data_IF_489570646695
#
_entry.id   IF_489570646695
#
_cell.length_a   1.000
_cell.length_b   1.000
_cell.length_c   1.000
_cell.angle_alpha   90.00
_cell.angle_beta   90.00
_cell.angle_gamma   90.00
#
_symmetry.space_group_name_H-M   'P 1'
#
loop_
_entity.id
_entity.type
_entity.pdbx_description
1 polymer ?
#
# COMPACT_ATOMS: atom_id res chain seq x y z
N UNK A 1 9.26 -21.24 0.95
CA UNK A 1 9.12 -22.26 -0.28
C UNK A 1 9.18 -20.74 -1.17
N UNK A 2 9.85 -20.41 -1.50
CA UNK A 2 9.56 -19.35 -2.23
C UNK A 2 9.69 -19.36 -3.67
N UNK A 3 8.44 -19.54 -3.72
CA UNK A 3 8.03 -20.04 -6.05
C UNK A 3 7.61 -19.09 -6.07
N UNK A 4 8.70 -17.90 -7.29
CA UNK A 4 8.20 -16.98 -8.06
C UNK A 4 8.72 -16.23 -7.53
N UNK A 5 9.92 -14.99 -7.68
CA UNK A 5 10.54 -13.59 -7.44
C UNK A 5 9.27 -12.98 -7.75
N UNK A 6 7.72 -12.82 -7.54
CA UNK A 6 6.73 -11.55 -8.47
C UNK A 6 6.93 -10.75 -7.55
N UNK A 7 6.61 -9.46 -7.97
CA UNK A 7 6.19 -8.61 -7.26
C UNK A 7 5.15 -8.39 -6.63
N UNK A 8 5.27 -8.37 -4.85
CA UNK A 8 4.32 -8.30 -4.67
C UNK A 8 3.40 -7.40 -3.99
N UNK A 9 2.31 -7.10 -3.84
CA UNK A 9 2.02 -6.04 -3.49
C UNK A 9 0.79 -5.91 -1.97
N UNK A 10 0.63 -4.79 -1.26
CA UNK A 10 0.30 -5.15 -0.21
C UNK A 10 0.18 -3.24 0.06
N UNK A 11 -1.02 -3.58 1.40
CA UNK A 11 -1.45 -2.11 1.30
C UNK A 11 -1.00 -1.94 3.04
N UNK A 12 -0.16 -0.58 3.02
CA UNK A 12 -0.09 -0.22 4.64
C UNK A 12 -0.92 -0.09 5.50
N UNK A 13 -1.70 -0.76 6.77
CA UNK A 13 -2.53 -0.57 7.49
C UNK A 13 -2.37 0.43 8.64
N UNK A 14 -0.36 0.96 9.06
CA UNK A 14 -0.42 1.25 10.19
C UNK A 14 0.98 1.20 10.22
N UNK A 15 2.16 2.43 10.49
CA UNK A 15 3.40 2.50 10.52
C UNK A 15 3.54 2.15 12.37
N UNK A 16 4.95 1.80 12.83
CA UNK A 16 5.01 1.76 14.21
C UNK A 16 6.44 1.93 14.13
N UNK A 17 7.47 1.84 15.41
CA UNK A 17 8.69 2.31 15.51
C UNK A 17 8.94 1.61 16.51
N UNK A 18 10.03 0.46 16.74
CA UNK A 18 10.32 -0.30 17.55
C UNK A 18 11.03 0.65 18.48
N UNK A 19 11.64 0.10 19.62
CA UNK A 19 12.09 0.40 20.71
C UNK A 19 14.21 0.63 20.60
N UNK A 20 14.74 0.43 19.56
CA UNK A 20 15.61 0.95 18.69
C UNK A 20 14.95 1.61 17.80
N UNK A 21 14.17 2.41 17.61
CA UNK A 21 14.12 3.60 16.50
C UNK A 21 13.80 3.14 14.85
N UNK A 22 13.99 1.90 14.80
CA UNK A 22 13.72 1.20 13.39
C UNK A 22 12.32 1.92 13.60
N UNK A 23 11.84 1.95 11.74
CA UNK A 23 10.45 2.01 11.44
C UNK A 23 9.69 0.63 10.74
N UNK A 24 8.63 0.29 11.81
CA UNK A 24 7.81 -0.80 10.95
C UNK A 24 6.84 -0.15 10.40
N UNK A 25 6.23 -1.18 9.51
CA UNK A 25 4.40 -1.26 9.07
C UNK A 25 3.83 -2.38 9.14
N UNK A 26 2.46 -2.23 9.43
CA UNK A 26 1.69 -2.96 9.42
C UNK A 26 1.03 -3.43 7.97
N UNK A 27 1.10 -4.97 7.42
CA UNK A 27 0.75 -4.78 5.90
C UNK A 27 -0.38 -5.52 6.11
N UNK A 28 -1.52 -5.32 5.21
CA UNK A 28 -2.41 -6.34 4.15
C UNK A 28 -2.20 -6.88 2.86
N UNK A 29 -2.53 -8.29 2.71
CA UNK A 29 -1.22 -8.43 1.27
C UNK A 29 -2.91 -8.34 0.37
N UNK A 30 -1.99 -7.80 -0.77
CA UNK A 30 -2.96 -7.63 -2.02
C UNK A 30 -3.22 -8.98 -3.00
N UNK A 31 -4.21 -9.55 -3.26
CA UNK A 31 -4.42 -10.56 -4.18
C UNK A 31 -4.94 -10.16 -5.48
N UNK A 32 -3.97 -10.52 -6.28
CA UNK A 32 -4.11 -10.15 -7.81
C UNK A 32 -5.20 -11.08 -8.27
N UNK A 33 -6.26 -10.54 -8.76
CA UNK A 33 -8.00 -10.30 -9.10
C UNK A 33 -7.79 -11.16 -10.81
N UNK A 34 -7.13 -10.17 -11.51
CA UNK A 34 -6.51 -10.78 -13.03
C UNK A 34 -5.13 -11.08 -13.22
N UNK A 35 -5.08 -12.50 -13.58
CA UNK A 35 -3.42 -12.44 -14.28
C UNK A 35 -2.70 -11.62 -14.93
N UNK A 36 -2.00 -10.25 -14.13
CA UNK A 36 -1.08 -9.51 -14.77
C UNK A 36 -0.06 -9.42 -15.26
N UNK A 37 0.37 -8.74 -16.27
CA UNK A 37 1.95 -8.93 -16.32
C UNK A 37 2.67 -7.73 -16.00
N UNK A 38 4.03 -8.11 -15.35
CA UNK A 38 4.73 -7.36 -14.38
C UNK A 38 5.01 -6.29 -15.01
N UNK A 39 5.17 -6.35 -16.11
CA UNK A 39 5.03 -4.69 -17.07
C UNK A 39 4.44 -3.79 -16.67
N UNK A 40 2.94 -3.32 -16.00
CA UNK A 40 1.82 -2.93 -15.96
C UNK A 40 2.20 -2.21 -14.76
N UNK A 41 2.04 -0.58 -14.48
CA UNK A 41 1.80 -0.14 -13.80
C UNK A 41 0.72 -0.22 -12.73
N UNK A 42 1.03 -0.89 -11.16
CA UNK A 42 0.09 -1.20 -10.09
C UNK A 42 -1.07 -0.37 -10.97
N UNK A 43 -2.47 -1.11 -10.80
CA UNK A 43 -3.58 -0.78 -10.60
C UNK A 43 -4.41 -1.01 -9.12
N UNK A 44 -4.86 -0.45 -8.52
CA UNK A 44 -5.78 -0.52 -7.17
C UNK A 44 -6.88 -1.82 -7.66
N UNK A 45 -7.85 -1.52 -8.62
CA UNK A 45 -8.67 -1.91 -9.14
C UNK A 45 -8.61 -3.73 -9.52
N UNK A 46 -7.40 -3.97 -9.47
CA UNK A 46 -7.39 -4.79 -10.05
C UNK A 46 -6.84 -6.09 -9.02
N UNK A 47 -6.84 -5.75 -7.50
CA UNK A 47 -6.27 -6.46 -6.40
C UNK A 47 -7.61 -6.38 -5.73
N UNK A 48 -7.69 -7.62 -4.48
CA UNK A 48 -8.27 -7.68 -3.49
C UNK A 48 -7.71 -7.63 -2.33
N UNK A 49 -8.28 -7.25 -1.44
CA UNK A 49 -7.70 -7.31 0.14
C UNK A 49 -7.40 -9.15 0.25
N UNK A 50 -6.41 -9.45 0.86
CA UNK A 50 -5.82 -11.01 1.34
C UNK A 50 -6.03 -11.12 2.61
N UNK A 51 -4.94 -11.87 2.47
CA UNK A 51 -4.71 -11.98 4.48
C UNK A 51 -3.94 -10.49 5.00
N UNK A 52 -4.37 -10.48 6.19
CA UNK A 52 -3.22 -9.25 7.18
C UNK A 52 -2.59 -10.26 7.69
N UNK A 53 -1.18 -9.31 7.66
CA UNK A 53 0.23 -9.66 8.89
C UNK A 53 -0.08 -9.22 9.73
N UNK A 54 -0.17 -9.87 10.74
CA UNK A 54 -0.19 -9.85 12.43
C UNK A 54 1.51 -9.38 12.89
N UNK A 55 2.30 -9.52 12.11
CA UNK A 55 3.65 -9.22 12.35
C UNK A 55 4.35 -8.03 11.76
N UNK A 56 4.94 -7.08 12.85
CA UNK A 56 5.59 -5.55 11.78
C UNK A 56 6.68 -6.37 11.22
N UNK A 57 6.28 -5.76 10.34
CA UNK A 57 7.65 -6.34 9.01
C UNK A 57 8.48 -4.32 8.92
N UNK A 58 9.70 -4.55 8.64
CA UNK A 58 10.42 -3.34 8.26
C UNK A 58 10.36 -2.79 6.70
N UNK A 59 10.26 -1.37 7.06
CA UNK A 59 9.54 -0.45 6.26
C UNK A 59 10.65 -0.21 5.34
N UNK A 60 11.54 -0.76 5.39
CA UNK A 60 12.96 -0.85 4.29
C UNK A 60 12.90 -1.78 3.30
N UNK A 61 12.17 -2.64 3.93
CA UNK A 61 12.26 -3.89 2.87
C UNK A 61 10.51 -3.39 2.16
N UNK A 62 9.86 -2.37 2.18
CA UNK A 62 8.86 -1.57 1.59
C UNK A 62 8.88 -0.54 0.23
N UNK A 63 9.16 -0.77 -1.11
CA UNK A 63 8.88 0.11 -1.71
C UNK A 63 7.40 1.01 -1.83
N UNK A 64 7.08 2.05 -1.65
CA UNK A 64 6.18 2.39 -2.14
C UNK A 64 5.55 2.47 -3.33
N UNK A 65 4.88 1.91 -4.00
CA UNK A 65 4.44 2.27 -5.07
C UNK A 65 2.93 3.20 -5.53
N UNK A 66 2.57 3.22 -4.37
CA UNK A 66 1.21 3.55 -4.96
C UNK A 66 1.00 5.48 -4.68
N UNK A 67 1.19 6.02 -5.34
CA UNK A 67 0.48 7.65 -5.61
C UNK A 67 -0.43 7.42 -5.58
N UNK A 68 -0.87 7.03 -4.65
CA UNK A 68 -2.50 7.38 -4.06
C UNK A 68 -2.90 8.91 -5.13
N UNK A 69 -4.24 8.77 -5.66
CA UNK A 69 -4.50 10.39 -6.40
C UNK A 69 -4.89 11.16 -5.42
N UNK A 70 -4.20 12.33 -4.62
CA UNK A 70 -4.76 13.43 -4.19
C UNK A 70 -6.24 13.31 -3.71
N UNK A 71 -6.92 12.57 -4.95
CA UNK A 71 -8.36 12.09 -4.36
C UNK A 71 -8.91 11.58 -3.82
N UNK A 72 -8.61 10.36 -3.42
CA UNK A 72 -8.62 9.24 -2.39
C UNK A 72 -9.41 9.77 -1.56
N UNK A 73 -9.19 11.07 -0.44
CA UNK A 73 -9.25 11.33 0.45
C UNK A 73 -10.13 13.15 0.36
N UNK A 74 -10.16 13.34 -0.84
CA UNK A 74 -11.30 14.47 -1.29
C UNK A 74 -12.44 13.97 -0.66
N UNK A 75 -12.75 14.54 0.19
CA UNK A 75 -14.53 14.28 0.84
C UNK A 75 -15.19 15.44 -0.21
N UNK A 76 -16.15 14.68 -0.95
CA UNK A 76 -17.19 14.53 -2.01
C UNK A 76 -18.04 15.62 -0.98
N UNK A 77 -18.01 15.70 0.25
CA UNK A 77 -18.56 16.83 0.87
C UNK A 77 -18.05 17.45 1.58
N UNK A 78 -17.02 18.34 2.01
CA UNK A 78 -16.04 18.79 3.12
C UNK A 78 -16.81 20.65 2.42
N UNK A 79 -17.36 20.64 3.90
CA UNK A 79 -17.38 22.29 3.76
C UNK A 79 -16.20 22.92 3.69
N UNK A 80 -15.18 22.63 3.83
CA UNK A 80 -13.59 23.42 3.67
C UNK A 80 -13.22 23.43 2.65
N UNK A 81 -13.41 24.04 1.67
CA UNK A 81 -12.11 24.60 1.01
C UNK A 81 -10.62 24.65 0.50
N UNK A 82 -9.99 23.32 0.08
CA UNK A 82 -8.65 22.77 0.21
C UNK A 82 -7.93 23.24 -1.24
N UNK A 83 -7.13 24.45 -0.59
CA UNK A 83 -6.61 24.97 -2.06
C UNK A 83 -5.49 24.52 -2.48
N UNK A 84 -5.74 24.27 -3.48
CA UNK A 84 -4.37 23.82 -4.31
C UNK A 84 -3.19 24.75 -4.18
N UNK A 85 -1.78 24.13 -3.59
CA UNK A 85 -0.44 25.08 -3.30
C UNK A 85 0.02 24.47 -4.94
N UNK A 86 0.39 26.41 -5.23
CA UNK A 86 1.36 26.00 -6.85
C UNK A 86 2.53 26.07 -6.31
#
# INVERSE_FOLDING_TARGET
MDVEGGTYYAQIRGLAVDYKGDSCCVLTWLIPTCDHDESENFRPEDYILGMEEDVLRDIDCCTLVCRCPADYFRPLASPYFIRPCN
#
